data_IF_578521965481
#
_entry.id   IF_578521965481
#
_cell.length_a   1.000
_cell.length_b   1.000
_cell.length_c   1.000
_cell.angle_alpha   90.00
_cell.angle_beta   90.00
_cell.angle_gamma   90.00
#
_symmetry.space_group_name_H-M   'P 1'
#
loop_
_entity.id
_entity.type
_entity.pdbx_description
1 polymer ?
#
# COMPACT_ATOMS: atom_id res chain seq x y z
N UNK A 1 50.96 5.97 -11.25
CA UNK A 1 50.01 5.12 -10.90
C UNK A 1 48.77 5.93 -11.98
N UNK A 2 48.00 4.85 -12.31
CA UNK A 2 47.21 6.05 -13.28
C UNK A 2 45.85 5.90 -12.51
N UNK A 3 45.09 6.78 -12.22
CA UNK A 3 44.10 7.50 -12.16
C UNK A 3 42.66 6.67 -12.14
N UNK A 4 42.36 6.05 -11.36
CA UNK A 4 40.95 5.10 -11.01
C UNK A 4 40.33 5.51 -10.09
N UNK A 5 39.46 7.34 -10.25
CA UNK A 5 38.49 7.50 -8.95
C UNK A 5 37.36 8.12 -9.99
N UNK A 6 36.97 7.18 -10.42
CA UNK A 6 35.38 7.53 -11.33
C UNK A 6 34.68 5.95 -12.17
N UNK A 7 34.01 4.93 -10.88
CA UNK A 7 33.55 4.38 -11.55
C UNK A 7 32.48 4.20 -10.30
N UNK A 8 32.33 4.64 -9.45
CA UNK A 8 31.23 4.34 -8.24
C UNK A 8 30.12 5.67 -8.14
N UNK A 9 29.89 6.30 -9.11
CA UNK A 9 28.72 7.21 -9.15
C UNK A 9 27.64 6.69 -10.32
N UNK A 10 27.97 5.98 -10.66
CA UNK A 10 26.99 5.51 -11.74
C UNK A 10 26.03 4.43 -11.07
N UNK A 11 26.52 3.52 -10.25
CA UNK A 11 25.85 2.56 -9.77
C UNK A 11 24.31 3.38 -8.63
N UNK A 12 24.80 4.62 -8.09
CA UNK A 12 24.22 5.20 -6.73
C UNK A 12 22.98 5.91 -7.58
N UNK A 13 23.66 6.51 -8.49
CA UNK A 13 22.83 7.21 -9.10
C UNK A 13 21.19 6.69 -10.12
N UNK A 14 21.69 5.64 -10.50
CA UNK A 14 21.18 4.22 -11.06
C UNK A 14 19.83 3.98 -10.19
N UNK A 15 20.17 3.97 -8.75
CA UNK A 15 19.41 3.40 -7.37
C UNK A 15 18.81 4.68 -7.23
N UNK A 16 19.15 5.73 -7.15
CA UNK A 16 18.30 6.96 -6.98
C UNK A 16 17.15 7.13 -8.02
N UNK A 17 17.50 6.76 -9.21
CA UNK A 17 16.54 7.11 -10.30
C UNK A 17 15.23 6.02 -9.96
N UNK A 18 15.87 4.57 -9.41
CA UNK A 18 14.74 4.04 -9.18
C UNK A 18 13.84 4.48 -8.35
N UNK A 19 14.47 4.54 -7.31
CA UNK A 19 13.68 5.39 -5.96
C UNK A 19 12.71 6.32 -6.62
N UNK A 20 13.52 6.97 -7.51
CA UNK A 20 12.68 8.24 -8.36
C UNK A 20 11.05 8.05 -8.93
N UNK A 21 11.54 7.00 -9.90
CA UNK A 21 10.55 5.81 -10.81
C UNK A 21 9.75 5.07 -9.87
N UNK A 22 9.94 5.43 -8.96
CA UNK A 22 8.91 4.63 -7.89
C UNK A 22 7.63 5.49 -7.99
N UNK A 23 6.95 5.69 -9.39
CA UNK A 23 5.79 5.28 -9.48
C UNK A 23 5.37 4.09 -9.02
N UNK A 24 4.74 3.98 -7.70
CA UNK A 24 4.08 3.78 -6.86
C UNK A 24 2.96 3.64 -7.88
N UNK A 25 2.27 3.13 -8.48
CA UNK A 25 0.95 2.98 -9.15
C UNK A 25 0.43 2.21 -7.78
N UNK A 26 0.31 2.94 -6.66
CA UNK A 26 -0.92 2.88 -5.95
C UNK A 26 -2.07 3.01 -7.65
N UNK A 27 -2.51 1.65 -7.37
CA UNK A 27 -3.77 1.30 -7.73
C UNK A 27 -4.63 1.73 -6.90
N UNK A 28 -5.00 2.94 -7.26
CA UNK A 28 -6.18 3.18 -6.40
C UNK A 28 -7.08 2.25 -6.50
N UNK A 29 -7.62 1.92 -6.10
CA UNK A 29 -8.95 0.93 -5.50
C UNK A 29 -9.52 1.99 -5.08
N UNK A 30 -9.46 2.66 -6.00
CA UNK A 30 -10.61 4.27 -5.49
C UNK A 30 -11.52 4.01 -4.38
N UNK A 31 -12.02 2.78 -4.72
CA UNK A 31 -12.94 2.62 -3.79
C UNK A 31 -12.89 1.87 -2.30
N UNK A 32 -11.81 1.21 -1.94
CA UNK A 32 -11.15 0.86 -1.07
C UNK A 32 -10.21 2.18 0.24
N UNK A 33 -11.10 1.97 1.39
CA UNK A 33 -10.69 3.11 2.11
C UNK A 33 -10.21 2.41 3.51
N UNK A 34 -9.23 2.83 3.81
CA UNK A 34 -8.27 2.53 4.81
C UNK A 34 -9.20 2.67 6.37
N UNK A 35 -8.96 2.15 7.12
CA UNK A 35 -10.20 2.02 8.23
C UNK A 35 -9.33 1.58 9.10
N UNK A 36 -7.81 2.14 9.35
CA UNK A 36 -6.62 1.67 10.44
C UNK A 36 -7.33 2.41 11.63
N UNK A 37 -7.95 3.57 11.51
CA UNK A 37 -8.72 4.55 12.71
C UNK A 37 -8.86 3.70 14.12
N UNK A 38 -9.94 2.65 13.40
CA UNK A 38 -10.24 1.97 14.53
C UNK A 38 -10.08 0.52 14.01
N UNK A 39 -9.33 -0.35 13.33
CA UNK A 39 -8.63 -1.28 13.37
C UNK A 39 -7.63 -1.82 12.77
N UNK A 40 -6.39 -0.70 13.38
CA UNK A 40 -4.67 -1.04 13.21
C UNK A 40 -3.86 -2.12 12.66
N UNK A 41 -3.95 -2.96 13.32
CA UNK A 41 -4.05 -4.51 12.62
C UNK A 41 -4.74 -5.51 12.27
N UNK A 42 -5.02 -6.23 11.15
CA UNK A 42 -5.75 -6.73 10.31
C UNK A 42 -5.44 -8.01 10.67
N UNK A 43 -5.21 -9.05 11.29
CA UNK A 43 -5.57 -10.43 11.58
C UNK A 43 -6.45 -10.94 11.60
N UNK A 44 -8.10 -10.68 11.32
CA UNK A 44 -9.09 -11.17 11.32
C UNK A 44 -10.16 -10.75 10.44
N UNK A 45 -9.78 -11.43 8.68
CA UNK A 45 -10.46 -11.02 7.85
C UNK A 45 -12.55 -11.26 8.24
N UNK A 46 -12.94 -12.01 8.83
CA UNK A 46 -14.31 -11.66 8.97
C UNK A 46 -14.49 -10.57 10.62
N UNK A 47 -13.84 -10.48 10.91
CA UNK A 47 -14.03 -9.31 12.26
C UNK A 47 -13.65 -7.80 11.13
N UNK A 48 -13.24 -7.54 10.15
CA UNK A 48 -12.42 -6.61 9.15
C UNK A 48 -14.40 -6.05 8.46
N UNK A 49 -14.36 -7.48 7.65
CA UNK A 49 -15.98 -7.22 7.31
C UNK A 49 -16.81 -6.71 7.72
N UNK A 50 -17.21 -7.65 9.10
CA UNK A 50 -18.48 -7.10 9.68
C UNK A 50 -17.65 -5.17 10.49
N UNK A 51 -17.01 -5.27 10.73
CA UNK A 51 -16.83 -3.95 11.06
C UNK A 51 -16.84 -3.01 9.63
N UNK A 52 -16.73 -3.02 8.67
CA UNK A 52 -17.14 -2.19 7.34
C UNK A 52 -18.61 -2.61 7.11
N UNK A 53 -19.11 -3.34 7.32
CA UNK A 53 -20.85 -3.29 7.38
C UNK A 53 -21.22 -2.84 8.19
N UNK A 54 -21.58 -2.76 9.68
CA UNK A 54 -21.70 -2.08 10.66
C UNK A 54 -21.60 -0.30 10.16
N UNK A 55 -20.56 0.15 9.49
CA UNK A 55 -20.74 1.65 8.96
C UNK A 55 -20.89 2.05 7.37
N UNK A 56 -21.76 0.77 7.37
CA UNK A 56 -22.66 0.57 5.98
C UNK A 56 -22.15 0.98 4.41
N UNK A 57 -20.47 -0.02 4.89
CA UNK A 57 -19.65 -0.34 3.79
C UNK A 57 -19.97 -1.60 3.35
N UNK A 58 -20.05 -2.02 1.89
CA UNK A 58 -19.80 -3.25 1.06
C UNK A 58 -19.33 -4.61 1.57
N UNK A 59 -18.43 -4.68 1.52
CA UNK A 59 -17.22 -5.41 2.11
C UNK A 59 -16.14 -4.56 2.89
N UNK A 60 -15.42 -5.09 3.89
CA UNK A 60 -13.62 -5.28 4.39
C UNK A 60 -13.07 -6.30 4.11
N UNK A 61 -11.51 -5.91 3.60
CA UNK A 61 -10.40 -7.05 3.61
C UNK A 61 -9.05 -6.81 4.40
N UNK A 62 -8.42 -7.41 4.28
CA UNK A 62 -7.32 -7.47 5.16
C UNK A 62 -6.05 -7.13 4.70
N UNK A 63 -5.77 -5.96 3.65
CA UNK A 63 -4.76 -5.25 2.59
C UNK A 63 -3.19 -5.91 3.24
N UNK A 64 -2.52 -6.54 2.59
CA UNK A 64 -0.78 -6.87 3.24
C UNK A 64 0.13 -5.91 2.08
N UNK A 65 -0.38 -5.33 1.01
CA UNK A 65 0.48 -4.93 0.11
C UNK A 65 1.36 -3.91 0.71
N UNK A 66 2.64 -3.78 -0.02
CA UNK A 66 3.77 -3.35 0.23
C UNK A 66 3.08 -1.79 0.11
N UNK A 67 3.35 0.03 0.84
CA UNK A 67 3.87 -0.70 2.01
C UNK A 67 3.87 -0.91 3.24
N UNK A 68 2.83 -1.04 3.53
CA UNK A 68 2.35 -1.88 4.88
C UNK A 68 2.88 -2.63 5.07
N UNK A 69 3.53 -2.15 6.79
CA UNK A 69 3.90 -3.75 7.64
C UNK A 69 3.67 -4.54 8.16
N UNK A 70 2.37 -4.23 8.51
CA UNK A 70 1.09 -4.86 8.65
C UNK A 70 -0.06 -5.06 7.82
N UNK A 71 -1.17 -5.74 8.03
CA UNK A 71 -1.93 -5.64 7.26
C UNK A 71 -2.68 -5.11 7.91
N UNK A 72 -3.72 -3.98 6.96
CA UNK A 72 -4.81 -2.88 7.19
C UNK A 72 -5.53 -3.41 7.08
N UNK A 73 -7.00 -2.92 7.75
CA UNK A 73 -8.62 -3.21 6.98
C UNK A 73 -9.02 -2.29 6.24
N UNK A 74 -9.37 -2.67 4.76
CA UNK A 74 -10.06 -1.35 3.90
C UNK A 74 -11.09 -2.01 3.83
N UNK A 75 -12.04 -1.14 3.79
CA UNK A 75 -13.19 -1.25 3.69
C UNK A 75 -13.92 -0.85 1.96
N UNK A 76 -14.97 -1.26 1.42
CA UNK A 76 -15.41 -1.07 0.02
C UNK A 76 -16.61 -0.38 0.32
N UNK A 77 -16.28 1.01 -0.38
CA UNK A 77 -17.71 2.00 -0.50
C UNK A 77 -18.38 1.62 -1.23
N UNK A 78 -19.84 1.75 -1.04
CA UNK A 78 -21.04 1.38 -1.66
C UNK A 78 -21.00 2.14 -2.88
N UNK A 79 -21.23 1.67 -4.20
CA UNK A 79 -21.53 2.42 -5.58
C UNK A 79 -20.23 2.51 -6.21
N UNK A 80 -19.41 1.28 -5.92
CA UNK A 80 -18.41 1.11 -6.43
C UNK A 80 -18.39 0.11 -7.46
N UNK A 81 -19.07 0.72 -8.86
CA UNK A 81 -18.87 -0.33 -10.30
C UNK A 81 -17.27 -0.73 -10.29
N UNK A 82 -17.67 -2.19 -10.38
CA UNK A 82 -16.51 -3.27 -11.07
C UNK A 82 -16.50 -3.16 -12.56
#
# INVERSE_FOLDING_TARGET
MATSGKAMASGLLLCLLLVHSGMVVLGSDDCWVNNNADYPICFHQPKCRGHCQDKGKVDGRCNSNFPNLVPICECLLPNCNH
#
